data_IF_731687856394
#
_entry.id   IF_731687856394
#
_cell.length_a   1.000
_cell.length_b   1.000
_cell.length_c   1.000
_cell.angle_alpha   90.00
_cell.angle_beta   90.00
_cell.angle_gamma   90.00
#
_symmetry.space_group_name_H-M   'P 1'
#
loop_
_entity.id
_entity.type
_entity.pdbx_description
1 polymer ?
#
# COMPACT_ATOMS: atom_id res chain seq x y z
N UNK A 1 5.35 -7.75 27.57
CA UNK A 1 5.27 -8.97 26.36
C UNK A 1 6.38 -7.99 25.62
N UNK A 2 6.75 -6.58 25.87
CA UNK A 2 7.40 -5.65 24.99
C UNK A 2 8.86 -5.58 25.34
N UNK A 3 9.54 -4.84 24.57
CA UNK A 3 11.02 -5.11 24.65
C UNK A 3 11.30 -4.32 25.88
N UNK A 4 10.99 -3.16 26.54
CA UNK A 4 11.42 -2.05 27.52
C UNK A 4 11.15 -2.69 28.99
N UNK A 5 10.36 -3.72 29.11
CA UNK A 5 10.43 -4.75 30.53
C UNK A 5 11.19 -5.75 30.01
N UNK A 6 10.85 -6.93 28.90
CA UNK A 6 11.52 -8.13 28.91
C UNK A 6 12.35 -8.21 28.08
N UNK A 7 12.87 -7.22 27.16
CA UNK A 7 14.62 -7.38 26.69
C UNK A 7 14.52 -8.32 25.60
N UNK A 8 15.38 -9.12 25.56
CA UNK A 8 15.74 -10.44 24.83
C UNK A 8 14.25 -11.63 25.16
N UNK A 9 14.03 -11.31 26.15
CA UNK A 9 12.87 -12.16 26.19
C UNK A 9 11.40 -11.68 25.61
N UNK A 10 10.95 -10.59 25.47
CA UNK A 10 9.98 -10.14 24.38
C UNK A 10 9.72 -10.77 23.39
N UNK A 11 8.47 -10.36 22.84
CA UNK A 11 7.84 -11.54 21.81
C UNK A 11 8.39 -10.80 20.66
N UNK A 12 8.85 -9.56 20.46
CA UNK A 12 9.46 -8.54 18.92
C UNK A 12 10.47 -7.96 19.49
N UNK A 13 10.85 -7.16 18.83
CA UNK A 13 12.08 -6.24 18.82
C UNK A 13 11.37 -4.83 18.63
N UNK A 14 10.19 -4.75 17.96
CA UNK A 14 9.27 -3.80 18.18
C UNK A 14 9.19 -2.54 19.07
N UNK A 15 9.66 -1.36 18.79
CA UNK A 15 9.01 0.06 19.55
C UNK A 15 8.21 0.80 18.98
N UNK A 16 8.70 1.87 18.35
CA UNK A 16 8.04 2.36 17.49
C UNK A 16 7.09 1.73 16.58
N UNK A 17 5.90 1.97 16.00
CA UNK A 17 4.98 1.35 15.06
C UNK A 17 3.67 2.33 14.53
N UNK A 18 2.86 2.27 14.12
CA UNK A 18 2.45 3.29 12.62
C UNK A 18 0.88 3.75 13.32
N UNK A 19 1.29 4.23 14.51
CA UNK A 19 -0.60 4.21 15.51
C UNK A 19 -1.19 5.27 14.46
N UNK A 20 -0.17 6.20 13.94
CA UNK A 20 -1.42 7.84 13.31
C UNK A 20 -1.89 6.70 12.51
N UNK A 21 -1.05 5.92 10.80
CA UNK A 21 -1.41 5.76 10.06
C UNK A 21 -2.89 4.55 10.53
N UNK A 22 -2.89 4.09 12.26
CA UNK A 22 -3.69 2.92 12.03
C UNK A 22 -4.67 3.83 12.50
N UNK A 23 -5.14 4.76 13.30
CA UNK A 23 -6.21 5.31 13.98
C UNK A 23 -6.94 6.22 12.84
N UNK A 24 -5.74 6.48 11.42
CA UNK A 24 -6.51 6.97 9.93
C UNK A 24 -7.69 5.87 9.68
N UNK A 25 -7.02 4.74 9.59
CA UNK A 25 -7.81 3.59 9.02
C UNK A 25 -8.92 3.13 9.35
N UNK A 26 -8.65 3.22 11.79
CA UNK A 26 -9.92 3.28 12.08
C UNK A 26 -11.32 4.38 11.75
N UNK A 27 -10.13 5.63 11.62
CA UNK A 27 -11.51 6.85 11.20
C UNK A 27 -12.16 6.51 9.93
N UNK A 28 -11.48 6.13 8.84
CA UNK A 28 -11.92 5.70 7.81
C UNK A 28 -13.21 4.23 7.81
N UNK A 29 -12.74 3.45 8.55
CA UNK A 29 -13.61 2.59 8.86
C UNK A 29 -15.03 2.87 9.72
N UNK A 30 -15.16 3.98 10.51
CA UNK A 30 -15.96 4.82 11.19
C UNK A 30 -16.36 5.37 10.39
N UNK A 31 -16.14 5.83 9.82
CA UNK A 31 -16.74 7.32 8.56
C UNK A 31 -17.45 6.59 7.71
N UNK A 32 -17.21 5.39 6.96
CA UNK A 32 -17.99 4.83 6.32
C UNK A 32 -19.11 3.49 6.42
N UNK A 33 -18.81 3.24 8.01
CA UNK A 33 -19.53 2.19 8.47
C UNK A 33 -19.46 0.76 7.61
N UNK A 34 -20.18 -0.16 8.36
CA UNK A 34 -20.29 -1.69 7.38
C UNK A 34 -20.91 -1.39 6.39
N UNK A 35 -21.57 -0.92 6.20
CA UNK A 35 -22.60 -0.09 4.40
C UNK A 35 -21.77 0.31 3.82
N UNK A 36 -20.90 1.75 3.98
CA UNK A 36 -19.60 2.47 3.06
C UNK A 36 -19.05 1.80 2.77
N UNK A 37 -18.06 0.90 3.48
CA UNK A 37 -17.24 -0.16 3.35
C UNK A 37 -17.27 -0.93 2.48
N UNK A 38 -18.60 -1.84 2.55
CA UNK A 38 -19.33 -3.08 1.74
C UNK A 38 -19.30 -2.08 0.37
N UNK A 39 -20.23 -1.10 -0.26
CA UNK A 39 -20.47 -0.12 -1.29
C UNK A 39 -19.21 0.09 -1.66
N UNK A 40 -18.36 0.13 -1.09
CA UNK A 40 -16.66 0.72 -1.87
C UNK A 40 -16.31 -0.85 -2.54
N UNK A 41 -15.86 -1.87 -1.59
CA UNK A 41 -15.71 -3.44 -2.03
C UNK A 41 -16.58 -3.36 -3.00
N UNK A 42 -18.06 -3.61 -3.23
CA UNK A 42 -18.80 -3.65 -4.30
C UNK A 42 -18.77 -3.13 -5.42
N UNK A 43 -18.58 -1.90 -5.04
CA UNK A 43 -17.94 -1.48 -6.66
C UNK A 43 -16.68 -1.58 -7.23
N UNK A 44 -15.51 -1.65 -6.58
CA UNK A 44 -14.37 -1.90 -7.13
C UNK A 44 -14.40 -3.66 -7.56
N UNK A 45 -15.31 -4.19 -7.08
CA UNK A 45 -15.48 -5.83 -7.91
C UNK A 45 -15.77 -5.88 -8.38
N UNK A 46 -17.69 -4.91 -8.83
CA UNK A 46 -17.97 -4.90 -10.09
C UNK A 46 -17.25 -4.04 -11.28
N UNK A 47 -16.49 -3.34 -11.19
CA UNK A 47 -15.53 -2.68 -12.35
C UNK A 47 -14.78 -3.60 -12.73
N UNK A 48 -13.86 -4.47 -11.87
CA UNK A 48 -13.24 -5.89 -12.00
C UNK A 48 -13.47 -6.48 -12.71
N UNK A 49 -15.48 -7.48 -12.19
CA UNK A 49 -16.13 -7.82 -13.21
C UNK A 49 -16.38 -7.62 -14.84
N UNK A 50 -16.42 -6.33 -14.76
CA UNK A 50 -16.78 -5.30 -16.03
C UNK A 50 -15.79 -5.56 -16.68
N UNK A 51 -14.71 -4.99 -16.61
CA UNK A 51 -13.08 -5.17 -16.90
C UNK A 51 -13.05 -6.58 -17.58
N UNK A 52 -12.87 -7.63 -17.27
CA UNK A 52 -12.68 -8.94 -17.06
C UNK A 52 -13.90 -9.66 -18.32
N UNK A 53 -14.91 -9.31 -18.08
CA UNK A 53 -15.90 -9.71 -18.85
C UNK A 53 -15.63 -8.98 -20.51
N UNK A 54 -15.21 -7.85 -20.52
CA UNK A 54 -14.89 -6.76 -21.74
C UNK A 54 -13.75 -7.71 -22.16
N UNK A 55 -12.40 -8.25 -21.20
CA UNK A 55 -11.45 -8.24 -22.15
C UNK A 55 -11.85 -9.96 -22.30
N UNK A 56 -12.69 -10.83 -21.92
CA UNK A 56 -12.90 -12.39 -22.26
C UNK A 56 -13.85 -11.94 -23.47
N UNK A 57 -14.85 -11.50 -23.61
CA UNK A 57 -15.91 -11.18 -24.87
C UNK A 57 -14.82 -10.60 -26.24
N UNK A 58 -13.47 -10.23 -25.96
CA UNK A 58 -12.82 -9.72 -27.09
C UNK A 58 -11.48 -10.83 -27.04
N UNK A 59 -11.72 -11.86 -26.51
CA UNK A 59 -11.16 -13.15 -27.06
C UNK A 59 -9.60 -12.82 -26.33
N UNK A 60 -9.50 -11.96 -24.86
CA UNK A 60 -7.98 -11.89 -23.97
C UNK A 60 -8.53 -13.12 -22.75
N UNK A 61 -7.58 -13.78 -22.51
CA UNK A 61 -8.03 -15.01 -21.85
C UNK A 61 -7.33 -14.02 -21.07
N UNK A 62 -8.30 -14.43 -19.58
CA UNK A 62 -8.47 -14.06 -17.74
C UNK A 62 -7.99 -15.11 -17.34
N UNK A 63 -6.77 -15.23 -16.63
CA UNK A 63 -6.37 -16.56 -15.83
C UNK A 63 -7.21 -16.92 -14.84
N UNK A 64 -7.33 -16.00 -13.96
CA UNK A 64 -8.22 -15.93 -12.48
C UNK A 64 -9.84 -16.74 -12.68
N UNK A 65 -10.25 -17.75 -11.86
CA UNK A 65 -11.63 -18.36 -12.11
C UNK A 65 -12.42 -17.32 -11.12
N UNK A 66 -11.60 -16.78 -9.78
CA UNK A 66 -12.31 -16.49 -8.91
C UNK A 66 -11.09 -15.11 -8.52
N UNK A 67 -11.85 -13.78 -8.24
CA UNK A 67 -11.02 -12.62 -8.06
C UNK A 67 -11.99 -11.66 -7.34
N UNK A 68 -11.40 -10.65 -6.43
CA UNK A 68 -12.05 -9.55 -6.19
C UNK A 68 -11.78 -8.29 -6.93
N UNK A 69 -10.70 -8.17 -7.35
CA UNK A 69 -10.12 -6.71 -7.79
C UNK A 69 -8.42 -6.51 -8.68
N UNK A 70 -8.24 -8.00 -8.79
CA UNK A 70 -7.45 -8.63 -9.26
C UNK A 70 -6.91 -9.49 -10.24
N UNK A 71 -6.75 -9.02 -11.63
CA UNK A 71 -6.95 -9.53 -13.13
C UNK A 71 -5.18 -10.10 -13.11
N UNK A 72 -5.18 -11.63 -13.46
CA UNK A 72 -3.71 -12.09 -14.34
C UNK A 72 -4.94 -12.70 -16.13
N UNK A 73 -3.59 -12.03 -16.53
CA UNK A 73 -4.08 -11.12 -18.15
C UNK A 73 -3.01 -12.47 -18.95
N UNK A 74 -3.43 -13.30 -19.42
CA UNK A 74 -2.32 -13.98 -20.90
C UNK A 74 -2.11 -13.14 -21.73
N UNK A 75 -1.08 -12.73 -22.12
CA UNK A 75 -0.93 -12.01 -23.56
C UNK A 75 0.12 -12.67 -24.17
N UNK A 76 -0.02 -12.79 -25.62
CA UNK A 76 0.57 -12.73 -26.44
C UNK A 76 1.99 -12.35 -26.84
N UNK A 77 2.64 -12.87 -27.09
CA UNK A 77 4.34 -12.59 -27.29
C UNK A 77 4.15 -11.51 -28.19
N UNK A 78 3.90 -11.67 -29.50
CA UNK A 78 3.37 -10.38 -30.66
C UNK A 78 2.48 -9.22 -30.25
N UNK A 79 2.01 -9.65 -29.49
CA UNK A 79 1.34 -8.11 -28.80
C UNK A 79 1.55 -7.35 -27.23
N UNK A 80 2.54 -8.18 -27.28
CA UNK A 80 3.72 -7.31 -25.78
C UNK A 80 3.87 -6.07 -26.01
N UNK A 81 4.67 -5.96 -27.22
CA UNK A 81 5.50 -4.05 -27.79
C UNK A 81 4.19 -3.53 -27.67
N UNK A 82 3.32 -3.73 -28.35
CA UNK A 82 1.88 -2.53 -28.42
C UNK A 82 1.44 -2.65 -27.82
N UNK A 83 1.64 -3.57 -26.10
CA UNK A 83 0.74 -3.06 -24.93
C UNK A 83 1.68 -2.15 -24.62
N UNK A 84 2.22 -2.29 -24.24
CA UNK A 84 3.77 -1.43 -24.03
C UNK A 84 3.86 0.14 -24.09
N UNK A 85 3.49 0.50 -25.18
CA UNK A 85 3.45 1.19 -26.20
C UNK A 85 2.17 1.88 -25.85
N UNK A 86 1.56 1.25 -25.94
CA UNK A 86 -0.43 1.99 -25.14
C UNK A 86 -0.41 2.31 -23.94
N UNK A 87 0.22 1.52 -22.90
CA UNK A 87 0.44 1.48 -21.49
C UNK A 87 0.83 2.85 -21.46
N UNK A 88 2.12 3.14 -21.92
CA UNK A 88 3.13 4.18 -21.68
C UNK A 88 2.35 5.54 -22.51
N UNK A 89 1.75 5.22 -22.95
CA UNK A 89 0.83 6.61 -23.99
C UNK A 89 -0.39 7.15 -23.06
N UNK A 90 -0.66 6.31 -22.00
CA UNK A 90 -1.99 6.16 -21.78
C UNK A 90 -1.47 6.39 -19.99
N UNK A 91 -0.43 6.52 -19.87
CA UNK A 91 0.67 6.62 -18.42
C UNK A 91 -0.11 5.69 -17.26
N UNK A 92 -0.30 4.49 -17.68
CA UNK A 92 -0.74 3.35 -17.18
C UNK A 92 0.31 2.48 -16.63
N UNK A 93 0.71 2.24 -15.21
CA UNK A 93 1.65 1.29 -14.85
C UNK A 93 0.37 0.15 -14.56
N UNK A 94 0.98 -1.35 -15.91
CA UNK A 94 0.62 -2.47 -15.19
C UNK A 94 1.55 -3.02 -14.25
N UNK A 95 1.00 -4.00 -13.73
CA UNK A 95 1.83 -5.28 -13.09
C UNK A 95 2.86 -6.49 -14.16
N UNK A 96 4.03 -5.92 -14.77
CA UNK A 96 5.47 -6.83 -15.78
C UNK A 96 5.91 -7.50 -15.35
N UNK A 97 6.08 -7.96 -14.00
CA UNK A 97 6.97 -8.98 -13.31
C UNK A 97 7.11 -10.16 -13.48
N UNK A 98 5.88 -10.80 -14.17
CA UNK A 98 5.62 -12.17 -14.74
C UNK A 98 5.57 -12.15 -16.31
N UNK A 99 5.57 -11.42 -17.13
CA UNK A 99 5.72 -11.47 -18.39
C UNK A 99 6.54 -12.16 -19.11
N UNK A 100 7.94 -11.82 -18.58
CA UNK A 100 9.02 -12.76 -19.74
C UNK A 100 8.68 -14.24 -18.81
N UNK A 101 8.56 -14.55 -18.11
CA UNK A 101 8.75 -16.01 -17.13
C UNK A 101 7.22 -16.43 -17.58
N UNK A 102 6.34 -15.92 -17.64
CA UNK A 102 4.92 -16.58 -17.72
C UNK A 102 3.89 -15.98 -18.36
N UNK A 103 4.41 -15.08 -19.56
CA UNK A 103 3.59 -14.49 -20.77
C UNK A 103 2.46 -13.64 -20.05
N UNK A 104 2.38 -13.59 -18.81
CA UNK A 104 1.10 -13.27 -17.78
C UNK A 104 1.53 -10.82 -17.64
N UNK A 105 0.50 -10.19 -17.64
CA UNK A 105 0.74 -9.49 -16.78
C UNK A 105 -0.76 -9.44 -15.40
N UNK A 106 -0.47 -8.38 -14.27
CA UNK A 106 -1.38 -7.95 -13.28
C UNK A 106 -1.91 -6.64 -13.47
N UNK A 107 -3.18 -6.72 -13.43
CA UNK A 107 -4.18 -5.14 -13.22
C UNK A 107 -4.66 -5.36 -12.43
N UNK A 108 -4.69 -4.52 -11.07
CA UNK A 108 -5.32 -4.03 -9.79
C UNK A 108 -6.07 -3.17 -10.28
N UNK A 109 -7.36 -3.49 -9.61
CA UNK A 109 -8.22 -1.96 -9.58
C UNK A 109 -8.44 -1.32 -8.22
N UNK A 110 -8.90 -0.39 -7.91
CA UNK A 110 -8.80 0.07 -6.26
C UNK A 110 -10.06 0.71 -6.61
N UNK A 111 -10.20 2.05 -5.42
CA UNK A 111 -11.32 2.93 -5.13
C UNK A 111 -11.08 4.20 -6.10
N UNK A 112 -10.28 4.44 -6.40
CA UNK A 112 -10.14 5.84 -7.31
C UNK A 112 -10.53 5.27 -8.70
N UNK A 113 -10.76 4.11 -9.03
CA UNK A 113 -10.71 4.00 -9.89
C UNK A 113 -12.56 4.04 -10.99
N UNK A 114 -12.54 4.51 -12.26
CA UNK A 114 -13.67 5.03 -12.92
C UNK A 114 -13.90 4.34 -13.96
N UNK A 115 -14.93 4.62 -14.41
CA UNK A 115 -15.73 4.17 -16.07
C UNK A 115 -14.78 4.86 -16.39
N UNK A 116 -14.33 5.55 -16.84
CA UNK A 116 -13.23 5.94 -17.93
C UNK A 116 -11.88 5.20 -18.03
N UNK A 117 -11.83 4.99 -16.76
CA UNK A 117 -10.57 3.63 -16.60
C UNK A 117 -10.60 2.55 -17.18
N UNK A 118 -11.60 1.72 -17.08
CA UNK A 118 -12.17 0.50 -17.17
C UNK A 118 -11.90 0.69 -19.25
N UNK A 119 -12.57 2.06 -19.60
CA UNK A 119 -12.53 2.09 -21.02
C UNK A 119 -11.14 2.47 -21.57
N UNK A 120 -10.02 2.95 -20.76
CA UNK A 120 -8.67 3.04 -21.10
C UNK A 120 -7.90 2.10 -21.01
N UNK A 121 -7.99 1.68 -19.94
CA UNK A 121 -7.72 0.03 -19.69
C UNK A 121 -7.98 -1.15 -20.64
N UNK A 122 -9.41 -1.29 -21.62
CA UNK A 122 -9.46 -1.97 -22.77
C UNK A 122 -8.76 -1.52 -23.97
N UNK A 123 -8.46 -0.32 -23.85
CA UNK A 123 -8.18 0.32 -25.04
C UNK A 123 -6.18 -0.05 -24.85
N UNK A 124 -6.26 -0.11 -23.42
CA UNK A 124 -4.58 -0.25 -23.51
C UNK A 124 -4.48 -1.84 -23.84
N UNK A 125 -5.01 -3.02 -23.51
CA UNK A 125 -5.57 -4.23 -23.34
C UNK A 125 -5.57 -4.65 -24.78
N UNK A 126 -6.64 -4.14 -25.29
CA UNK A 126 -6.96 -4.36 -26.72
C UNK A 126 -6.84 -3.76 -27.85
N UNK A 127 -6.34 -2.98 -27.67
CA UNK A 127 -6.63 -1.53 -29.10
C UNK A 127 -7.63 -1.44 -29.95
N UNK A 128 -7.98 -1.26 -30.68
CA UNK A 128 -8.81 -1.48 -31.95
C UNK A 128 -10.04 -2.07 -31.74
N UNK A 129 -9.99 -3.32 -31.04
CA UNK A 129 -11.12 -4.23 -30.36
C UNK A 129 -11.74 -3.64 -28.98
N UNK A 130 -11.20 -2.83 -28.69
CA UNK A 130 -12.16 -2.45 -27.37
C UNK A 130 -13.19 -1.53 -27.52
N UNK A 131 -13.18 -0.84 -29.32
CA UNK A 131 -14.15 -0.22 -29.44
C UNK A 131 -15.54 -0.98 -29.32
N UNK A 132 -15.64 -2.25 -29.17
CA UNK A 132 -16.57 -3.30 -29.31
C UNK A 132 -17.35 -2.87 -28.25
N UNK A 133 -16.50 -3.14 -27.10
CA UNK A 133 -17.10 -2.75 -26.01
C UNK A 133 -18.20 -1.87 -25.07
N UNK A 134 -18.66 -2.16 -24.39
CA UNK A 134 -19.65 -1.19 -23.36
C UNK A 134 -19.90 -1.58 -22.51
N UNK A 135 -19.30 -0.82 -21.23
CA UNK A 135 -19.69 -0.86 -19.49
C UNK A 135 -21.53 -0.94 -19.52
N UNK A 136 -22.01 -0.19 -20.20
CA UNK A 136 -23.26 -0.45 -19.76
C UNK A 136 -23.89 -1.90 -20.12
N UNK A 137 -23.53 -2.50 -21.41
CA UNK A 137 -23.98 -3.54 -22.03
C UNK A 137 -23.30 -4.57 -20.74
N UNK A 138 -22.36 -4.68 -20.51
CA UNK A 138 -21.56 -5.63 -19.54
C UNK A 138 -22.23 -5.76 -18.32
N UNK A 139 -21.90 -4.48 -17.52
CA UNK A 139 -23.12 -4.18 -16.35
C UNK A 139 -24.47 -4.41 -16.05
N UNK A 140 -25.06 -3.60 -17.43
CA UNK A 140 -26.76 -4.85 -17.46
C UNK A 140 -26.75 -6.05 -17.82
N UNK A 141 -26.42 -6.62 -18.05
CA UNK A 141 -25.93 -8.29 -18.35
C UNK A 141 -25.18 -8.92 -16.93
N UNK A 142 -24.83 -8.85 -16.11
CA UNK A 142 -24.24 -8.85 -14.45
C UNK A 142 -25.53 -8.52 -14.01
N UNK A 143 -25.78 -7.77 -13.76
CA UNK A 143 -27.41 -7.12 -13.33
C UNK A 143 -28.26 -8.42 -13.60
N UNK A 144 -28.85 -8.32 -14.71
CA UNK A 144 -29.84 -9.05 -14.85
C UNK A 144 -29.59 -10.28 -15.15
N UNK A 145 -28.35 -10.94 -14.25
CA UNK A 145 -27.61 -12.47 -14.16
C UNK A 145 -27.17 -13.57 -15.30
N UNK A 146 -27.33 -12.52 -16.58
CA UNK A 146 -26.82 -13.36 -17.80
C UNK A 146 -25.54 -13.64 -17.43
N UNK A 147 -24.34 -12.85 -16.32
CA UNK A 147 -23.16 -13.00 -16.45
C UNK A 147 -23.33 -13.81 -14.82
N UNK A 148 -22.83 -15.01 -14.63
CA UNK A 148 -22.43 -15.57 -13.63
C UNK A 148 -21.32 -15.02 -12.55
N UNK A 149 -21.66 -15.12 -11.07
CA UNK A 149 -20.98 -14.36 -9.91
C UNK A 149 -19.58 -15.32 -9.98
N UNK A 150 -18.66 -14.38 -10.38
CA UNK A 150 -17.19 -14.77 -9.94
C UNK A 150 -16.79 -15.29 -8.65
N UNK A 151 -17.27 -14.73 -7.54
CA UNK A 151 -16.82 -15.38 -5.82
C UNK A 151 -18.16 -16.34 -5.74
N UNK A 152 -17.35 -17.90 -5.11
CA UNK A 152 -18.39 -19.04 -4.89
C UNK A 152 -19.05 -18.33 -3.61
N UNK A 153 -20.19 -18.96 -3.82
CA UNK A 153 -21.40 -18.97 -2.81
C UNK A 153 -20.93 -19.29 -1.56
N UNK A 154 -19.98 -20.42 -1.42
CA UNK A 154 -19.03 -20.93 -0.54
C UNK A 154 -18.16 -19.92 0.34
N UNK A 155 -17.71 -18.61 -0.66
CA UNK A 155 -16.77 -18.09 -0.32
C UNK A 155 -17.54 -16.30 0.20
N UNK A 156 -19.09 -16.80 -0.28
CA UNK A 156 -19.44 -14.99 0.18
C UNK A 156 -19.46 -14.67 1.51
N UNK A 157 -19.02 -13.60 2.71
CA UNK A 157 -18.94 -13.74 3.81
C UNK A 157 -20.50 -13.36 3.99
N UNK A 158 -21.14 -14.49 5.08
CA UNK A 158 -22.13 -14.36 5.53
C UNK A 158 -21.65 -13.47 7.22
N UNK A 159 -20.81 -13.32 8.05
CA UNK A 159 -20.96 -12.57 8.93
C UNK A 159 -20.83 -10.99 8.96
N UNK A 160 -21.63 -10.43 9.56
CA UNK A 160 -21.46 -9.16 9.83
C UNK A 160 -20.18 -8.43 10.78
N UNK A 161 -19.92 -7.22 10.64
CA UNK A 161 -18.54 -6.92 10.59
C UNK A 161 -18.94 -5.16 11.18
N UNK A 162 -17.97 -4.85 11.98
CA UNK A 162 -18.29 -3.34 12.50
C UNK A 162 -19.66 -2.66 13.19
N UNK A 163 -20.03 -4.27 14.08
CA UNK A 163 -20.98 -3.80 14.86
C UNK A 163 -20.75 -3.17 15.70
N UNK A 164 -19.85 -2.38 16.75
CA UNK A 164 -19.80 -1.72 17.69
C UNK A 164 -20.18 -0.42 17.24
N UNK A 165 -21.01 0.06 18.02
CA UNK A 165 -21.96 1.53 17.81
C UNK A 165 -21.25 2.57 16.95
N UNK A 166 -19.75 2.58 17.50
CA UNK A 166 -18.72 3.65 16.95
C UNK A 166 -18.84 3.48 15.62
N UNK A 167 -18.78 2.80 14.92
CA UNK A 167 -19.15 2.77 13.69
C UNK A 167 -20.24 2.84 13.00
N UNK A 168 -21.32 3.64 13.43
CA UNK A 168 -22.63 3.80 12.70
C UNK A 168 -22.80 5.47 13.72
N UNK A 169 -21.77 5.78 14.23
CA UNK A 169 -22.32 7.46 14.74
C UNK A 169 -21.90 8.78 14.19
N UNK A 170 -20.62 8.54 13.21
CA UNK A 170 -19.91 9.59 12.80
C UNK A 170 -19.97 9.09 11.45
N UNK A 171 -21.26 9.60 10.73
CA UNK A 171 -21.44 8.98 9.05
C UNK A 171 -21.52 10.52 8.16
N UNK A 172 -21.64 11.80 8.82
CA UNK A 172 -21.30 13.08 8.67
C UNK A 172 -19.76 13.38 8.79
N UNK A 173 -19.36 14.59 7.66
CA UNK A 173 -18.15 15.01 7.62
C UNK A 173 -18.18 16.01 9.26
N UNK A 174 -19.65 16.97 9.36
CA UNK A 174 -19.57 17.30 10.76
C UNK A 174 -19.37 16.84 12.12
N UNK A 175 -20.07 15.41 12.26
CA UNK A 175 -19.92 14.77 13.51
C UNK A 175 -18.68 13.86 13.65
N UNK A 176 -17.95 13.44 12.06
CA UNK A 176 -16.38 13.44 12.36
C UNK A 176 -15.76 14.07 12.67
N UNK A 177 -15.48 15.31 11.73
CA UNK A 177 -15.40 16.69 12.61
C UNK A 177 -15.17 16.67 14.22
N UNK A 178 -16.28 16.87 14.76
CA UNK A 178 -16.70 16.86 16.26
C UNK A 178 -15.86 15.66 16.63
N UNK A 179 -16.10 14.60 16.06
CA UNK A 179 -15.29 13.67 17.21
C UNK A 179 -13.79 13.39 17.31
N UNK A 180 -13.60 13.81 15.94
CA UNK A 180 -11.53 13.76 16.21
C UNK A 180 -11.45 14.94 16.72
N UNK A 181 -11.90 16.00 17.40
CA UNK A 181 -11.56 17.48 17.71
C UNK A 181 -11.77 17.02 19.24
N UNK A 182 -12.82 16.07 19.82
CA UNK A 182 -13.25 15.64 20.95
C UNK A 182 -12.10 14.65 21.41
N UNK A 183 -11.54 13.65 20.85
CA UNK A 183 -10.33 12.74 20.85
C UNK A 183 -9.05 13.42 20.95
N UNK A 184 -8.63 14.29 20.15
CA UNK A 184 -7.75 15.03 20.37
C UNK A 184 -7.70 16.28 21.51
N UNK A 185 -8.96 17.11 21.85
CA UNK A 185 -8.78 17.53 23.00
C UNK A 185 -8.59 17.09 24.40
N UNK A 186 -8.55 15.44 24.38
CA UNK A 186 -8.07 14.30 25.71
C UNK A 186 -6.61 14.42 25.59
N UNK A 187 -6.57 13.94 24.77
CA UNK A 187 -4.73 14.03 24.43
C UNK A 187 -3.54 15.25 24.64
N UNK A 188 -2.73 15.23 25.24
CA UNK A 188 -1.88 16.47 25.65
C UNK A 188 -0.87 16.22 24.56
N UNK A 189 -0.54 17.51 23.67
CA UNK A 189 0.45 17.40 22.65
C UNK A 189 1.31 18.51 22.81
N UNK A 190 2.71 18.62 21.81
CA UNK A 190 3.49 19.55 21.53
C UNK A 190 2.58 20.88 21.42
N UNK A 191 1.51 21.07 21.05
CA UNK A 191 0.65 22.04 20.87
C UNK A 191 0.74 22.68 22.13
N UNK A 192 0.67 22.44 23.64
CA UNK A 192 -0.24 22.62 24.71
C UNK A 192 1.54 23.08 25.32
N UNK A 193 1.98 21.84 25.85
CA UNK A 193 3.41 22.33 26.55
C UNK A 193 4.60 21.15 25.87
N UNK A 194 5.51 21.26 26.68
CA UNK A 194 6.82 20.55 26.49
C UNK A 194 6.66 19.43 26.93
N UNK A 195 6.62 18.11 26.02
CA UNK A 195 6.83 16.71 26.89
C UNK A 195 8.84 16.07 27.09
N UNK A 196 8.75 16.12 28.15
CA UNK A 196 10.10 15.78 28.36
C UNK A 196 10.39 14.35 28.10
N UNK A 197 10.19 13.59 27.43
CA UNK A 197 10.32 12.05 27.40
C UNK A 197 11.87 12.26 27.13
N UNK A 198 12.76 11.76 28.38
CA UNK A 198 14.01 11.06 28.27
C UNK A 198 13.88 10.13 26.58
N UNK A 199 14.98 9.60 26.10
CA UNK A 199 15.19 9.03 24.65
C UNK A 199 14.15 8.91 23.79
N UNK A 200 13.49 10.38 23.62
CA UNK A 200 12.26 10.23 22.70
C UNK A 200 12.68 11.20 21.42
N UNK A 201 13.63 12.46 22.37
CA UNK A 201 13.68 13.72 21.16
C UNK A 201 12.54 14.41 20.67
N UNK A 202 11.12 14.65 22.03
CA UNK A 202 10.45 15.47 21.39
C UNK A 202 10.71 16.75 21.10
N UNK A 203 10.99 17.21 19.91
CA UNK A 203 11.43 18.32 19.67
C UNK A 203 10.34 19.09 18.51
N UNK A 204 10.85 20.07 17.88
CA UNK A 204 9.51 20.72 16.74
C UNK A 204 9.56 19.68 15.75
N UNK A 205 8.39 19.85 15.47
CA UNK A 205 7.57 19.31 13.75
C UNK A 205 7.30 20.39 13.11
N UNK A 206 7.96 20.97 12.05
CA UNK A 206 7.75 22.20 12.13
C UNK A 206 6.98 22.22 10.58
N UNK A 207 5.55 22.98 10.61
CA UNK A 207 4.74 22.73 9.69
C UNK A 207 5.53 22.81 8.08
N UNK A 208 6.67 23.40 7.64
CA UNK A 208 7.50 23.49 6.29
C UNK A 208 8.05 21.81 5.95
N UNK A 209 8.28 21.15 7.47
CA UNK A 209 8.28 19.95 6.99
C UNK A 209 7.46 19.13 7.04
N UNK A 210 6.33 19.20 7.77
CA UNK A 210 4.84 18.30 7.35
C UNK A 210 4.25 18.31 6.36
N UNK A 211 4.37 19.55 5.37
CA UNK A 211 3.45 19.93 4.09
C UNK A 211 3.93 19.05 3.26
N UNK A 212 5.05 18.72 2.60
CA UNK A 212 4.97 17.79 1.06
C UNK A 212 4.59 16.08 1.58
N UNK A 213 4.39 15.50 2.92
CA UNK A 213 4.07 14.12 3.07
C UNK A 213 2.65 14.48 2.24
N UNK A 214 1.90 15.38 2.00
CA UNK A 214 0.97 15.17 1.74
C UNK A 214 0.70 15.44 0.20
N UNK A 215 1.63 15.85 -0.64
CA UNK A 215 1.87 16.42 -2.22
C UNK A 215 1.67 15.08 -2.98
N UNK A 216 0.62 15.29 -3.95
CA UNK A 216 1.03 14.05 -4.54
C UNK A 216 2.01 13.50 -5.42
N UNK A 217 2.63 14.29 -5.51
CA UNK A 217 3.74 13.51 -6.30
C UNK A 217 4.59 12.93 -4.78
N UNK A 218 4.15 12.82 -3.71
CA UNK A 218 4.99 12.57 -2.75
C UNK A 218 3.98 11.16 -1.94
N UNK A 219 2.80 11.18 -1.91
CA UNK A 219 1.43 10.52 -1.65
C UNK A 219 0.90 9.81 -2.46
N UNK A 220 1.30 9.78 -3.84
CA UNK A 220 0.67 8.94 -4.64
C UNK A 220 1.22 7.74 -5.15
N UNK A 221 2.20 8.18 -5.45
CA UNK A 221 3.45 6.92 -6.35
C UNK A 221 2.99 5.62 -5.62
N UNK A 222 2.95 4.63 -6.43
CA UNK A 222 3.07 3.05 -6.35
C UNK A 222 4.00 2.81 -5.55
N UNK A 223 4.66 1.92 -4.76
CA UNK A 223 6.19 1.52 -4.64
C UNK A 223 6.83 1.13 -5.64
N UNK A 224 6.13 0.14 -6.13
CA UNK A 224 6.88 -0.51 -7.46
C UNK A 224 6.87 0.19 -8.60
N UNK A 225 6.62 1.75 -8.91
CA UNK A 225 6.41 2.51 -10.40
C UNK A 225 7.85 2.43 -10.84
N UNK A 226 7.69 2.30 -12.00
CA UNK A 226 9.23 2.06 -13.02
C UNK A 226 10.13 3.35 -12.33
N UNK A 227 10.94 3.31 -12.30
CA UNK A 227 12.34 4.16 -11.77
C UNK A 227 12.47 5.33 -12.22
N UNK A 228 12.27 5.17 -13.64
CA UNK A 228 12.42 6.48 -14.37
C UNK A 228 10.83 7.55 -14.35
N UNK A 229 10.36 7.06 -13.56
CA UNK A 229 8.72 7.93 -12.99
C UNK A 229 9.33 8.60 -11.82
N UNK A 230 10.25 8.19 -11.14
CA UNK A 230 10.62 8.23 -9.58
C UNK A 230 11.85 9.24 -9.71
N UNK A 231 12.13 10.01 -10.64
CA UNK A 231 13.57 10.94 -10.53
C UNK A 231 13.33 11.91 -9.58
N UNK A 232 12.64 12.37 -8.77
CA UNK A 232 12.37 13.40 -7.92
C UNK A 232 12.49 12.31 -6.32
N UNK A 233 12.00 11.31 -6.24
CA UNK A 233 12.23 10.61 -5.17
C UNK A 233 13.62 9.83 -5.03
N UNK A 234 14.42 9.67 -6.19
CA UNK A 234 15.78 9.37 -6.41
C UNK A 234 16.33 10.28 -6.15
N UNK A 235 16.82 11.40 -6.55
CA UNK A 235 17.22 12.26 -5.56
C UNK A 235 16.82 12.68 -4.50
N UNK A 236 15.76 12.95 -4.16
CA UNK A 236 15.46 13.23 -2.39
C UNK A 236 16.28 12.69 -1.70
N UNK A 237 16.12 10.67 -1.98
CA UNK A 237 17.08 10.09 -0.86
C UNK A 237 17.78 9.72 -1.73
N UNK A 238 18.72 10.28 -2.45
CA UNK A 238 20.47 10.13 -2.38
C UNK A 238 21.29 11.06 -2.07
N UNK A 239 20.20 12.43 -1.99
CA UNK A 239 20.30 13.64 -1.18
C UNK A 239 20.73 13.45 0.92
N UNK A 240 19.67 12.71 0.75
CA UNK A 240 19.28 13.07 2.14
C UNK A 240 20.50 11.40 2.97
N UNK A 241 20.56 10.65 2.23
CA UNK A 241 21.70 9.78 2.17
C UNK A 241 23.32 10.34 2.61
N UNK A 242 23.32 10.86 1.45
CA UNK A 242 24.38 12.22 1.28
C UNK A 242 24.66 12.96 2.52
N UNK A 243 23.60 13.18 3.32
CA UNK A 243 23.81 14.11 4.29
C UNK A 243 23.45 13.63 5.67
N UNK A 244 22.93 12.34 5.33
CA UNK A 244 23.18 11.60 6.64
C UNK A 244 24.50 10.55 6.56
N UNK A 245 25.04 10.38 5.47
CA UNK A 245 26.78 9.88 5.51
C UNK A 245 27.58 10.88 6.48
N UNK A 246 27.91 11.99 5.53
CA UNK A 246 28.41 13.10 6.70
C UNK A 246 28.12 13.30 7.77
N UNK A 247 27.19 13.41 8.42
CA UNK A 247 26.61 13.76 10.16
C UNK A 247 27.29 12.21 10.55
N UNK A 248 27.25 11.12 10.22
CA UNK A 248 27.73 9.78 11.12
C UNK A 248 29.04 9.36 10.54
N UNK A 249 29.80 9.90 9.43
CA UNK A 249 30.63 9.31 9.30
C UNK A 249 31.09 7.98 8.62
N UNK A 250 29.70 7.78 8.25
CA UNK A 250 29.48 6.32 7.07
C UNK A 250 29.78 6.56 6.17
N UNK A 251 30.23 5.16 5.78
CA UNK A 251 30.93 5.36 3.68
C UNK A 251 29.07 5.54 3.33
N UNK A 252 27.95 4.57 3.42
CA UNK A 252 26.92 4.42 3.05
C UNK A 252 25.70 4.41 3.94
N UNK A 253 24.61 4.78 3.61
CA UNK A 253 23.32 5.02 4.16
C UNK A 253 22.50 3.65 3.99
N UNK A 254 21.20 2.97 4.50
CA UNK A 254 20.33 2.43 3.75
C UNK A 254 18.89 2.92 4.30
N UNK A 255 18.06 3.15 3.58
CA UNK A 255 16.67 3.79 4.18
C UNK A 255 15.87 3.19 4.38
N UNK A 256 16.14 1.61 3.96
CA UNK A 256 14.93 0.38 3.74
C UNK A 256 13.88 0.50 5.21
N UNK A 257 14.81 0.34 6.67
CA UNK A 257 14.27 0.35 7.81
C UNK A 257 13.79 1.27 8.33
N UNK A 258 12.03 0.64 8.48
CA UNK A 258 11.18 1.96 8.89
C UNK A 258 10.71 1.83 10.14
N UNK A 259 11.79 1.18 11.11
CA UNK A 259 11.94 1.96 12.54
C UNK A 259 13.83 1.83 13.70
N UNK A 260 13.91 2.25 14.15
CA UNK A 260 15.05 2.07 15.11
C UNK A 260 15.70 0.80 14.96
N UNK A 261 14.66 -0.24 15.78
CA UNK A 261 14.48 -1.55 16.20
C UNK A 261 14.58 -2.20 14.92
N UNK A 262 14.36 -1.99 13.87
CA UNK A 262 14.89 -2.63 12.38
C UNK A 262 15.86 -2.24 11.87
N UNK A 263 16.71 -0.86 12.09
CA UNK A 263 18.24 -0.10 11.90
C UNK A 263 18.68 -1.56 12.56
N UNK A 264 18.65 -1.26 14.13
CA UNK A 264 19.20 -2.53 14.65
C UNK A 264 19.51 -3.99 14.27
N UNK A 265 18.31 -4.27 14.25
CA UNK A 265 18.01 -5.78 13.52
C UNK A 265 19.02 -5.66 11.76
N UNK A 266 18.60 -4.88 10.96
CA UNK A 266 19.28 -4.97 9.58
C UNK A 266 20.83 -4.72 9.91
N UNK A 267 21.23 -4.15 10.88
CA UNK A 267 23.02 -3.98 11.20
C UNK A 267 23.39 -5.11 11.75
N UNK A 268 22.56 -6.07 12.56
CA UNK A 268 23.21 -6.91 13.08
C UNK A 268 23.32 -7.78 12.27
N UNK A 269 22.53 -8.05 11.36
CA UNK A 269 22.58 -9.14 10.24
C UNK A 269 23.27 -8.64 9.36
N UNK A 270 23.92 -7.48 8.71
CA UNK A 270 24.90 -7.35 7.68
C UNK A 270 26.20 -7.57 8.50
N UNK A 271 26.34 -7.09 9.80
CA UNK A 271 27.47 -7.88 10.73
C UNK A 271 28.02 -9.40 10.23
N UNK A 272 26.63 -10.12 10.90
CA UNK A 272 26.64 -11.44 10.29
C UNK A 272 26.62 -12.07 9.05
N UNK A 273 26.30 -11.70 8.18
CA UNK A 273 26.61 -11.98 6.82
C UNK A 273 27.97 -11.54 6.45
N UNK A 274 28.35 -10.05 6.89
CA UNK A 274 30.21 -9.92 6.82
C UNK A 274 30.90 -11.09 7.56
N UNK A 275 30.93 -11.48 8.68
CA UNK A 275 31.31 -12.51 9.32
C UNK A 275 31.11 -14.08 8.57
N UNK A 276 30.24 -14.31 7.79
CA UNK A 276 29.87 -15.41 7.63
C UNK A 276 30.96 -15.52 5.71
N UNK A 277 31.03 -14.52 5.63
CA UNK A 277 31.68 -14.33 4.12
C UNK A 277 33.30 -14.01 4.10
N UNK A 278 33.78 -13.92 5.76
CA UNK A 278 34.85 -14.41 6.31
C UNK A 278 35.49 -15.62 6.70
N UNK A 279 34.07 -16.44 6.55
CA UNK A 279 34.24 -17.70 6.69
C UNK A 279 34.18 -18.09 8.76
N UNK A 280 34.06 -16.90 9.71
CA UNK A 280 33.85 -16.76 10.32
C UNK A 280 32.16 -17.25 11.64
N UNK A 281 31.74 -17.99 11.01
CA UNK A 281 30.64 -18.28 10.99
C UNK A 281 29.75 -18.45 12.75
N UNK A 282 30.97 -18.80 13.39
CA UNK A 282 30.75 -19.48 14.67
C UNK A 282 31.10 -17.90 16.06
N UNK A 283 30.76 -16.91 15.10
CA UNK A 283 30.90 -15.74 15.62
C UNK A 283 29.42 -15.00 15.84
N UNK A 284 28.82 -15.01 16.81
CA UNK A 284 27.41 -15.51 17.02
C UNK A 284 27.30 -14.90 18.94
N UNK A 285 28.05 -14.02 19.28
CA UNK A 285 27.97 -13.56 20.94
C UNK A 285 28.37 -12.33 20.70
N UNK A 286 26.97 -11.44 20.89
CA UNK A 286 26.84 -9.90 20.87
C UNK A 286 26.98 -9.52 22.68
N UNK A 287 27.44 -8.22 22.60
CA UNK A 287 28.01 -8.15 24.20
C UNK A 287 27.18 -6.69 24.11
N UNK A 288 26.19 -6.69 25.24
CA UNK A 288 25.43 -5.44 25.19
C UNK A 288 25.69 -5.41 26.39
N UNK A 289 25.35 -3.73 26.78
CA UNK A 289 25.31 -2.99 28.00
C UNK A 289 24.35 -3.63 28.88
N UNK A 290 24.05 -3.63 29.93
CA UNK A 290 22.62 -3.81 31.05
C UNK A 290 22.14 -1.98 30.80
N UNK A 291 22.58 -1.14 30.14
CA UNK A 291 22.07 0.24 30.21
C UNK A 291 21.50 0.23 28.81
N UNK A 292 21.45 -0.63 27.73
CA UNK A 292 21.24 -0.41 26.41
C UNK A 292 19.04 -0.46 26.76
N UNK A 293 18.73 -0.07 25.38
CA UNK A 293 17.75 -0.26 25.46
C UNK A 293 16.87 -1.46 25.26
N UNK A 294 15.82 -2.24 25.22
CA UNK A 294 15.50 -2.95 25.50
C UNK A 294 15.54 -3.56 24.06
#
# INVERSE_FOLDING_TARGET
REQHIRREKANSNICTSQVLLANIAALYAMYHGPTGIKKIADRIHRLTAILANGLESAGLSVVNKNYFDTLTINIADNQVQALIERANLAGINLRMDRLTDHGTIGVSLDECTTRLDIERLWQVLLGKDSKKLSISTIDGAITQGNIAPVIPVNLIRQSEYLRHPIFSYYHSETEMMRYIKRLENKDISLANTMIPLGSCTMKLNAAAEMIPISWPEFAKPHPFTPLDQMAGYQQMISELEDMLAEITGFDNVSMQPNSGAQGEYAGLLAIKKYLNSLGAINRNVCLIPTSAHG
#
